data_IF_868629384031
#
_entry.id   IF_868629384031
#
_cell.length_a   1.000
_cell.length_b   1.000
_cell.length_c   1.000
_cell.angle_alpha   90.00
_cell.angle_beta   90.00
_cell.angle_gamma   90.00
#
_symmetry.space_group_name_H-M   'P 1'
#
loop_
_entity.id
_entity.type
_entity.pdbx_description
1 polymer ?
#
# COMPACT_ATOMS: atom_id res chain seq x y z
N UNK A 1 -17.32 -13.21 -39.45
CA UNK A 1 -17.99 -14.05 -38.52
C UNK A 1 -17.54 -13.06 -37.04
N UNK A 2 -18.92 -12.34 -37.24
CA UNK A 2 -18.93 -10.71 -36.32
C UNK A 2 -19.75 -11.38 -34.95
N UNK A 3 -18.90 -10.65 -33.47
CA UNK A 3 -19.24 -11.37 -32.26
C UNK A 3 -19.73 -9.79 -32.29
N UNK A 4 -21.52 -9.60 -31.79
CA UNK A 4 -22.26 -9.01 -31.56
C UNK A 4 -22.18 -9.10 -30.03
N UNK A 5 -22.15 -7.52 -29.49
CA UNK A 5 -22.09 -7.20 -28.02
C UNK A 5 -23.53 -6.84 -28.54
N UNK A 6 -24.51 -7.57 -27.50
CA UNK A 6 -26.01 -7.34 -27.06
C UNK A 6 -26.15 -6.31 -26.01
N UNK A 7 -26.14 -5.32 -26.00
CA UNK A 7 -27.17 -4.22 -24.85
C UNK A 7 -28.51 -5.04 -24.32
N UNK A 8 -28.73 -4.64 -23.34
CA UNK A 8 -29.94 -4.78 -22.57
C UNK A 8 -30.38 -3.53 -22.07
N UNK A 9 -31.36 -2.78 -21.57
CA UNK A 9 -31.79 -1.46 -21.09
C UNK A 9 -32.07 -1.59 -20.23
N UNK A 10 -31.58 -0.73 -19.08
CA UNK A 10 -32.42 0.10 -17.93
C UNK A 10 -33.84 -0.17 -17.38
N UNK A 11 -33.77 -0.43 -16.20
CA UNK A 11 -34.78 0.42 -14.85
C UNK A 11 -34.40 1.03 -13.85
N UNK A 12 -35.19 2.48 -14.13
CA UNK A 12 -34.69 3.43 -13.17
C UNK A 12 -34.91 3.48 -11.77
N UNK A 13 -34.17 4.54 -10.64
CA UNK A 13 -33.63 4.68 -9.65
C UNK A 13 -35.35 4.77 -8.50
N UNK A 14 -35.04 4.77 -7.10
CA UNK A 14 -34.69 6.31 -6.78
C UNK A 14 -33.35 6.57 -5.88
N UNK A 15 -32.72 7.85 -6.10
CA UNK A 15 -32.45 8.70 -5.20
C UNK A 15 -32.67 8.24 -3.74
N UNK A 16 -31.52 8.27 -3.18
CA UNK A 16 -31.51 9.24 -1.99
C UNK A 16 -30.01 9.36 -1.25
N UNK A 17 -30.30 10.45 -1.75
CA UNK A 17 -29.22 11.91 -1.01
C UNK A 17 -29.09 11.86 0.08
N UNK A 18 -28.06 11.23 1.28
CA UNK A 18 -28.50 12.11 2.55
C UNK A 18 -27.37 12.00 3.13
N UNK A 19 -26.68 13.68 3.05
CA UNK A 19 -25.87 14.11 4.14
C UNK A 19 -24.27 13.83 4.30
N UNK A 20 -23.44 14.37 3.98
CA UNK A 20 -22.13 14.21 4.58
C UNK A 20 -22.42 15.09 6.21
N UNK A 21 -21.68 14.17 6.96
CA UNK A 21 -21.82 14.26 8.54
C UNK A 21 -20.16 14.62 8.33
N UNK A 22 -20.27 15.97 8.34
CA UNK A 22 -18.65 16.13 8.55
C UNK A 22 -18.51 16.61 10.81
N UNK A 23 -18.50 15.31 10.68
CA UNK A 23 -17.78 15.38 12.56
C UNK A 23 -16.42 16.07 12.50
N UNK A 24 -15.99 17.19 12.23
CA UNK A 24 -15.11 17.06 13.01
C UNK A 24 -15.00 16.72 14.64
N UNK A 25 -15.26 15.61 14.97
CA UNK A 25 -14.67 15.23 16.35
C UNK A 25 -13.02 14.73 15.96
N UNK A 26 -12.44 15.15 17.02
CA UNK A 26 -11.29 14.88 17.84
C UNK A 26 -11.40 13.40 18.27
N UNK A 27 -11.45 12.30 17.20
CA UNK A 27 -11.81 11.21 17.55
C UNK A 27 -10.08 10.44 18.13
N UNK A 28 -10.07 10.48 19.18
CA UNK A 28 -8.34 10.04 19.31
C UNK A 28 -8.22 8.87 19.45
N UNK A 29 -7.57 8.22 17.98
CA UNK A 29 -7.24 7.46 17.02
C UNK A 29 -6.69 6.54 18.12
N UNK A 30 -6.72 5.61 18.76
CA UNK A 30 -5.99 4.67 19.56
C UNK A 30 -5.04 4.05 18.53
N UNK A 31 -3.82 4.18 17.88
CA UNK A 31 -3.06 3.80 17.08
C UNK A 31 -2.94 1.93 17.18
N UNK A 32 -2.84 1.57 18.09
CA UNK A 32 -3.09 0.11 18.54
C UNK A 32 -4.36 -0.67 17.96
N UNK A 33 -5.56 0.28 18.00
CA UNK A 33 -6.53 -0.68 16.64
C UNK A 33 -7.07 -0.26 15.53
N UNK A 34 -6.13 0.57 14.74
CA UNK A 34 -6.09 1.11 13.43
C UNK A 34 -5.82 0.29 12.60
N UNK A 35 -6.99 -0.49 11.91
CA UNK A 35 -6.40 -1.03 10.75
C UNK A 35 -6.80 -0.59 8.96
N UNK A 36 -5.97 -0.22 8.77
CA UNK A 36 -5.62 0.98 7.13
C UNK A 36 -6.22 -0.41 6.25
N UNK A 37 -6.91 -0.16 5.15
CA UNK A 37 -7.26 -0.42 4.18
C UNK A 37 -6.06 -1.57 3.52
N UNK A 38 -6.44 -3.35 3.45
CA UNK A 38 -5.14 -3.88 2.67
C UNK A 38 -4.73 -3.20 1.30
N UNK A 39 -3.60 -3.32 1.31
CA UNK A 39 -2.90 -2.76 -0.37
C UNK A 39 -2.73 -1.39 -0.12
N UNK A 40 -3.14 -1.02 1.20
CA UNK A 40 -3.25 1.10 1.37
C UNK A 40 -2.00 1.24 1.31
N UNK A 41 -1.54 2.51 0.59
CA UNK A 41 -0.11 2.88 1.11
C UNK A 41 0.04 3.45 2.37
N UNK A 42 -1.08 3.71 3.18
CA UNK A 42 -1.25 4.58 4.69
C UNK A 42 -1.29 3.15 5.35
N UNK A 43 -1.29 1.48 5.01
CA UNK A 43 -0.80 0.54 6.05
C UNK A 43 0.56 0.47 6.20
N UNK A 44 1.57 1.50 5.79
CA UNK A 44 2.75 1.93 6.16
C UNK A 44 2.92 2.18 7.15
N UNK A 45 1.61 2.69 8.01
CA UNK A 45 1.38 3.97 9.31
C UNK A 45 1.47 2.32 10.51
N UNK A 46 0.64 1.11 10.13
CA UNK A 46 0.95 0.33 11.24
C UNK A 46 2.69 -0.29 11.73
N UNK A 47 3.15 0.19 10.53
CA UNK A 47 4.82 -0.02 11.28
C UNK A 47 5.50 0.84 12.53
N UNK A 48 5.02 2.29 12.53
CA UNK A 48 5.27 3.53 13.38
C UNK A 48 5.08 2.51 14.74
N UNK A 49 4.51 1.44 15.35
CA UNK A 49 4.56 0.86 16.17
C UNK A 49 5.94 0.41 16.81
N UNK A 50 6.45 -0.22 15.55
CA UNK A 50 7.55 -0.51 15.93
C UNK A 50 8.86 0.30 16.10
N UNK A 51 9.03 1.89 15.48
CA UNK A 51 9.94 2.63 15.96
C UNK A 51 10.28 2.57 17.05
N UNK A 52 9.15 2.84 18.35
CA UNK A 52 9.67 3.01 19.48
C UNK A 52 10.84 1.58 20.14
N UNK A 53 11.00 0.53 19.87
CA UNK A 53 11.85 -0.81 19.83
C UNK A 53 13.17 0.01 18.92
N UNK A 54 13.43 0.59 18.09
CA UNK A 54 14.66 1.07 17.59
C UNK A 54 15.20 2.26 18.79
N UNK A 55 14.66 3.00 19.57
CA UNK A 55 15.31 4.09 20.52
C UNK A 55 15.56 3.15 21.90
N UNK A 56 15.16 2.00 21.74
CA UNK A 56 15.19 1.18 23.37
C UNK A 56 16.19 -0.11 22.42
N UNK A 57 16.26 -0.57 21.74
CA UNK A 57 16.96 -1.71 21.16
C UNK A 57 17.53 -1.61 20.45
N UNK A 58 18.44 -0.35 19.78
CA UNK A 58 18.76 -0.34 18.25
C UNK A 58 20.31 1.01 18.98
N UNK A 59 21.55 0.60 18.27
CA UNK A 59 22.28 -0.82 17.70
C UNK A 59 22.19 -1.67 18.55
N UNK A 60 21.94 -2.99 18.13
CA UNK A 60 22.08 -4.25 18.76
C UNK A 60 23.53 -4.94 18.96
N UNK A 61 24.24 -4.34 19.07
CA UNK A 61 25.74 -4.62 18.91
C UNK A 61 26.19 -5.55 20.29
N UNK A 62 25.33 -5.36 20.69
CA UNK A 62 26.01 -5.90 22.41
C UNK A 62 25.01 -7.18 22.76
N UNK A 63 23.92 -7.18 22.18
CA UNK A 63 22.97 -8.45 22.52
C UNK A 63 22.71 -9.64 22.18
N UNK A 64 23.03 -10.76 21.86
CA UNK A 64 22.34 -12.15 21.69
C UNK A 64 21.00 -12.60 21.53
N UNK A 65 20.42 -11.72 23.06
CA UNK A 65 18.98 -12.34 22.98
C UNK A 65 17.97 -11.59 22.40
N UNK A 66 18.13 -10.15 21.90
CA UNK A 66 17.02 -9.72 20.94
C UNK A 66 16.83 -10.42 19.87
N UNK A 67 15.52 -11.22 19.56
CA UNK A 67 15.19 -11.99 18.33
C UNK A 67 14.81 -10.93 16.80
N UNK A 68 14.93 -10.06 17.46
CA UNK A 68 14.65 -8.99 16.04
C UNK A 68 15.94 -7.93 15.09
N UNK A 69 16.97 -8.13 15.98
CA UNK A 69 17.99 -7.22 15.22
C UNK A 69 18.61 -7.09 14.16
N UNK A 70 18.25 -7.76 13.27
CA UNK A 70 18.13 -7.82 11.96
C UNK A 70 17.04 -6.40 11.38
N UNK A 71 16.57 -6.27 12.22
CA UNK A 71 15.49 -5.67 11.97
C UNK A 71 15.77 -3.46 12.24
N UNK A 72 16.75 -4.06 13.13
CA UNK A 72 16.86 -2.23 13.24
C UNK A 72 17.65 -1.53 12.04
N UNK A 73 18.20 -2.01 10.93
CA UNK A 73 18.64 -1.58 9.47
C UNK A 73 16.98 -0.75 8.92
N UNK A 74 15.93 -0.74 9.30
CA UNK A 74 14.91 -0.01 9.19
C UNK A 74 14.04 1.07 10.08
N UNK A 75 14.67 1.19 10.82
CA UNK A 75 14.44 2.30 11.87
C UNK A 75 15.32 3.35 11.54
N UNK A 76 16.11 3.48 9.86
CA UNK A 76 16.21 4.90 9.29
C UNK A 76 14.83 5.26 8.40
N UNK A 77 13.75 4.50 8.89
CA UNK A 77 12.16 4.90 7.94
C UNK A 77 11.49 5.94 8.75
N UNK A 78 11.85 5.32 10.03
CA UNK A 78 10.99 6.08 10.88
C UNK A 78 10.27 7.13 10.87
N UNK A 79 11.53 8.00 9.69
CA UNK A 79 11.27 9.59 9.78
C UNK A 79 9.92 10.14 9.16
N UNK A 80 9.63 8.95 8.56
CA UNK A 80 8.03 8.88 7.84
C UNK A 80 7.10 8.90 8.44
N UNK A 81 6.94 8.21 9.84
CA UNK A 81 5.55 8.23 10.57
C UNK A 81 5.34 9.67 10.68
N UNK A 82 6.10 10.28 11.37
CA UNK A 82 5.47 11.63 11.68
C UNK A 82 4.77 12.90 10.90
N UNK A 83 5.47 12.74 9.88
CA UNK A 83 5.72 13.64 8.22
C UNK A 83 4.05 12.89 7.40
N UNK A 84 4.13 11.08 7.36
CA UNK A 84 3.13 11.44 6.37
C UNK A 84 1.86 10.55 7.56
N UNK A 85 2.18 9.98 8.94
CA UNK A 85 0.78 8.85 9.08
C UNK A 85 0.24 10.18 9.76
N UNK A 86 0.93 11.21 10.73
CA UNK A 86 -0.21 12.05 11.24
C UNK A 86 -0.76 12.98 10.37
N UNK A 87 -0.65 13.17 9.36
CA UNK A 87 -1.17 14.62 8.47
C UNK A 87 -1.38 13.65 7.71
N UNK A 88 -1.29 12.44 6.81
CA UNK A 88 -1.50 12.49 5.25
C UNK A 88 -2.77 11.17 5.63
N UNK A 89 -2.78 10.12 6.45
CA UNK A 89 -3.03 8.84 6.56
C UNK A 89 -4.30 8.76 7.74
N UNK A 90 -5.36 8.56 7.81
CA UNK A 90 -6.27 7.97 7.83
C UNK A 90 -6.87 6.84 8.30
N UNK A 91 -6.81 5.56 9.01
CA UNK A 91 -7.45 4.44 8.64
C UNK A 91 -8.89 4.95 8.75
N UNK A 92 -9.65 4.49 6.89
CA UNK A 92 -11.14 4.30 6.65
C UNK A 92 -10.93 5.84 5.71
N UNK A 93 -10.03 6.80 5.47
CA UNK A 93 -9.68 8.00 5.33
C UNK A 93 -10.00 7.64 3.26
N UNK A 94 -9.80 8.99 3.01
CA UNK A 94 -9.63 8.68 1.13
C UNK A 94 -8.49 8.54 0.70
N UNK A 95 -7.20 8.45 1.17
CA UNK A 95 -6.20 7.81 0.46
C UNK A 95 -5.95 6.71 1.19
N UNK A 96 -6.84 6.42 1.76
CA UNK A 96 -6.58 4.93 2.43
C UNK A 96 -6.98 3.76 1.79
N UNK A 97 -8.72 4.21 1.50
CA UNK A 97 -9.46 3.62 0.27
C UNK A 97 -9.06 3.83 -0.87
N UNK A 98 -8.54 4.69 -1.49
CA UNK A 98 -8.24 4.82 -2.65
C UNK A 98 -7.08 4.15 -3.11
N UNK A 99 -6.07 4.30 -2.44
CA UNK A 99 -4.98 3.71 -2.96
C UNK A 99 -5.20 2.15 -2.78
N UNK A 100 -5.88 1.80 -1.65
CA UNK A 100 -6.11 0.12 -1.69
C UNK A 100 -7.06 -0.29 -2.44
N UNK A 101 -7.90 0.71 -3.20
CA UNK A 101 -8.89 0.62 -4.37
C UNK A 101 -7.96 0.15 -5.57
N UNK A 102 -6.97 0.71 -6.07
CA UNK A 102 -5.91 1.09 -6.89
C UNK A 102 -4.93 -0.48 -6.44
N UNK A 103 -4.33 -0.78 -5.61
CA UNK A 103 -3.24 -1.79 -5.57
C UNK A 103 -4.58 -3.11 -5.75
N UNK A 104 -5.53 -3.14 -5.60
CA UNK A 104 -6.67 -4.23 -5.37
C UNK A 104 -7.00 -4.34 -7.14
N UNK A 105 -7.12 -2.77 -7.40
CA UNK A 105 -7.71 -3.43 -9.31
C UNK A 105 -6.15 -4.05 -9.94
N UNK A 106 -5.31 -3.81 -9.21
CA UNK A 106 -4.07 -3.94 -10.39
C UNK A 106 -4.40 -5.76 -10.72
N UNK A 107 -4.48 -6.38 -11.84
CA UNK A 107 -4.61 -7.71 -12.36
C UNK A 107 -3.06 -8.46 -11.31
N UNK A 108 -3.58 -9.72 -10.55
CA UNK A 108 -2.40 -10.17 -10.21
C UNK A 108 -1.64 -10.96 -10.75
N UNK A 109 -0.13 -9.92 -11.19
CA UNK A 109 0.66 -10.30 -11.95
C UNK A 109 1.49 -12.27 -11.33
N UNK A 110 1.40 -12.67 -12.72
CA UNK A 110 1.94 -13.92 -12.58
C UNK A 110 3.32 -14.04 -12.85
N UNK A 111 3.72 -13.95 -11.98
CA UNK A 111 5.65 -13.90 -11.57
C UNK A 111 6.34 -14.50 -13.16
N UNK A 112 6.07 -15.96 -13.70
CA UNK A 112 6.16 -16.72 -14.38
C UNK A 112 6.08 -16.39 -15.68
N UNK A 113 4.65 -15.52 -15.91
CA UNK A 113 4.95 -15.23 -17.52
C UNK A 113 5.25 -14.06 -17.79
N UNK A 114 5.67 -12.49 -16.30
CA UNK A 114 6.26 -11.48 -17.11
C UNK A 114 7.90 -11.73 -16.97
N UNK A 115 8.62 -12.87 -15.78
CA UNK A 115 9.72 -13.42 -16.31
C UNK A 115 10.11 -14.31 -17.72
N UNK A 116 9.24 -14.76 -18.10
CA UNK A 116 9.40 -15.00 -19.77
C UNK A 116 9.21 -14.50 -20.25
N UNK A 117 7.76 -13.31 -20.65
CA UNK A 117 8.21 -11.95 -21.29
C UNK A 117 9.73 -10.88 -21.16
N UNK A 118 10.39 -11.04 -20.05
CA UNK A 118 11.23 -9.86 -19.91
C UNK A 118 12.41 -11.20 -20.57
N UNK A 119 12.69 -12.49 -20.24
CA UNK A 119 13.74 -13.25 -21.00
C UNK A 119 13.81 -13.52 -22.52
N UNK A 120 12.36 -13.25 -23.13
CA UNK A 120 12.17 -12.91 -24.68
C UNK A 120 12.94 -11.80 -25.08
N UNK A 121 12.24 -10.51 -24.51
CA UNK A 121 13.06 -9.46 -24.91
C UNK A 121 14.74 -9.59 -24.31
N UNK A 122 15.41 -10.23 -23.61
CA UNK A 122 16.85 -9.81 -23.07
C UNK A 122 17.74 -10.07 -24.44
N UNK A 123 17.13 -11.58 -25.21
CA UNK A 123 18.04 -11.34 -26.56
C UNK A 123 17.70 -10.48 -27.56
N UNK A 124 16.68 -10.06 -27.52
CA UNK A 124 16.56 -8.58 -28.34
C UNK A 124 17.29 -7.21 -28.01
N UNK A 125 17.55 -6.98 -27.14
CA UNK A 125 18.08 -5.95 -26.02
C UNK A 125 19.86 -6.33 -25.98
N UNK A 126 20.31 -7.71 -25.96
CA UNK A 126 21.80 -8.06 -25.94
C UNK A 126 22.29 -7.82 -27.54
N UNK A 127 20.96 -8.34 -28.67
CA UNK A 127 21.47 -8.23 -29.79
C UNK A 127 21.51 -6.52 -30.76
N UNK A 128 20.80 -5.91 -30.19
CA UNK A 128 21.00 -4.37 -30.51
C UNK A 128 21.68 -3.49 -29.56
N UNK A 129 22.43 -3.59 -28.45
CA UNK A 129 23.67 -3.11 -27.44
C UNK A 129 24.28 -2.75 -28.43
N UNK A 130 24.78 -3.58 -29.56
CA UNK A 130 26.08 -2.86 -30.37
C UNK A 130 25.33 -1.82 -31.40
N UNK A 131 24.49 -1.15 -31.36
CA UNK A 131 23.90 -0.48 -32.79
C UNK A 131 23.02 0.95 -31.76
N UNK A 132 23.36 1.15 -30.32
CA UNK A 132 23.34 1.84 -29.74
C UNK A 132 24.16 2.75 -29.20
#
# INVERSE_FOLDING_TARGET
>A
MEIHCTESQEKEAPSETSEDAETEGDVHVDPEKVEYAKGSVCQYCSYCKFCKLCDEDCPCKTSKTKPNCDMCKYCKFCYLCSAFCDTVCSAGGILDRVSASIVNSLPSFNKEEVDDDIDAVKYWIDKKRDEL
#
